data_IF_027354869224
#
_entry.id   IF_027354869224
#
_cell.length_a   1.000
_cell.length_b   1.000
_cell.length_c   1.000
_cell.angle_alpha   90.00
_cell.angle_beta   90.00
_cell.angle_gamma   90.00
#
_symmetry.space_group_name_H-M   'P 1'
#
loop_
_entity.id
_entity.type
_entity.pdbx_description
1 polymer ?
#
# COMPACT_ATOMS: atom_id res chain seq x y z
N UNK A 1 -15.12 -17.67 -27.52
CA UNK A 1 -15.40 -17.83 -26.03
C UNK A 1 -14.91 -19.19 -25.73
N UNK A 2 -13.94 -18.72 -24.81
CA UNK A 2 -13.36 -19.98 -23.56
C UNK A 2 -13.70 -19.41 -21.98
N UNK A 3 -14.92 -19.72 -21.72
CA UNK A 3 -15.00 -19.09 -20.14
C UNK A 3 -13.87 -19.77 -19.26
N UNK A 4 -12.91 -19.34 -19.41
CA UNK A 4 -12.27 -19.35 -17.91
C UNK A 4 -13.18 -19.26 -16.74
N UNK A 5 -13.45 -20.26 -16.22
CA UNK A 5 -14.12 -20.64 -14.95
C UNK A 5 -12.72 -19.96 -14.12
N UNK A 6 -13.54 -18.66 -13.37
CA UNK A 6 -12.19 -18.32 -11.99
C UNK A 6 -12.88 -19.47 -11.21
N UNK A 7 -12.18 -19.91 -10.18
CA UNK A 7 -12.75 -20.04 -9.04
C UNK A 7 -12.46 -19.04 -8.17
N UNK A 8 -13.37 -18.73 -7.70
CA UNK A 8 -13.42 -17.82 -6.48
C UNK A 8 -12.76 -18.40 -5.41
N UNK A 9 -11.89 -17.38 -5.44
CA UNK A 9 -11.25 -18.01 -3.98
C UNK A 9 -11.52 -16.67 -3.27
N UNK A 10 -11.77 -16.62 -2.08
CA UNK A 10 -12.17 -15.51 -0.77
C UNK A 10 -10.83 -15.26 -0.72
N UNK A 11 -10.16 -14.01 -0.82
CA UNK A 11 -9.09 -13.68 -0.36
C UNK A 11 -9.64 -12.63 0.80
N UNK A 12 -8.88 -12.70 1.92
CA UNK A 12 -9.52 -11.76 3.11
C UNK A 12 -8.60 -10.41 3.14
N UNK A 13 -8.71 -9.17 3.08
CA UNK A 13 -8.36 -8.07 3.15
C UNK A 13 -7.67 -7.81 4.73
N UNK A 14 -6.20 -7.83 5.01
CA UNK A 14 -5.29 -6.99 5.84
C UNK A 14 -4.30 -6.24 4.87
N UNK A 15 -4.64 -4.89 5.51
CA UNK A 15 -3.14 -4.00 5.35
C UNK A 15 -2.19 -4.24 6.29
N UNK A 16 -1.25 -4.49 6.79
CA UNK A 16 -0.03 -4.62 8.12
C UNK A 16 0.26 -3.45 8.17
N UNK A 17 0.23 -2.70 9.05
CA UNK A 17 0.90 -1.07 9.63
C UNK A 17 2.09 -1.47 9.77
N UNK A 18 3.00 -0.32 9.59
CA UNK A 18 4.06 0.21 10.24
C UNK A 18 3.92 0.34 11.48
N UNK A 19 3.65 -0.32 12.63
CA UNK A 19 3.10 -0.17 13.78
C UNK A 19 4.62 0.27 14.76
N UNK A 20 5.14 1.42 15.21
CA UNK A 20 6.15 1.95 16.30
C UNK A 20 6.21 0.77 17.35
N UNK A 21 7.26 -0.30 17.24
CA UNK A 21 7.99 -1.11 18.46
C UNK A 21 8.62 -0.34 19.01
N UNK A 22 8.86 0.37 20.00
CA UNK A 22 10.02 1.55 20.34
C UNK A 22 11.84 -0.26 20.99
N UNK A 23 12.58 0.01 20.09
CA UNK A 23 13.54 -0.42 20.46
C UNK A 23 14.50 -0.30 21.05
N UNK A 24 15.23 -0.17 22.38
CA UNK A 24 15.87 0.27 23.30
C UNK A 24 17.27 1.01 22.49
N UNK A 25 17.22 2.64 22.43
CA UNK A 25 18.59 3.83 21.54
C UNK A 25 19.13 2.17 21.84
N UNK A 26 20.57 2.52 21.03
CA UNK A 26 22.20 2.38 21.04
C UNK A 26 22.37 3.78 21.23
N UNK A 27 23.65 3.73 22.50
CA UNK A 27 24.54 4.62 22.52
C UNK A 27 24.75 5.61 21.74
N UNK A 28 25.14 6.04 20.42
CA UNK A 28 25.66 6.66 19.73
C UNK A 28 24.49 7.74 18.78
N UNK A 29 23.14 7.31 19.05
CA UNK A 29 22.04 8.69 18.63
C UNK A 29 22.00 9.79 18.93
N UNK A 30 22.88 10.11 20.03
CA UNK A 30 22.48 11.79 20.67
C UNK A 30 23.19 12.89 19.78
N UNK A 31 23.46 12.44 18.76
CA UNK A 31 24.21 13.57 17.34
C UNK A 31 23.57 13.51 16.63
N UNK A 32 22.84 12.35 16.25
CA UNK A 32 21.78 12.30 15.36
C UNK A 32 20.59 12.72 15.58
N UNK A 33 20.47 12.55 16.50
CA UNK A 33 18.75 13.34 17.48
C UNK A 33 18.58 14.70 16.80
N UNK A 34 19.75 15.57 17.36
CA UNK A 34 20.06 17.01 17.46
C UNK A 34 20.09 17.00 15.50
N UNK A 35 20.36 16.67 14.80
CA UNK A 35 20.61 16.71 13.56
C UNK A 35 19.01 16.40 12.97
N UNK A 36 18.09 15.30 13.35
CA UNK A 36 17.06 15.25 13.04
C UNK A 36 16.38 16.18 13.11
N UNK A 37 16.35 16.71 14.36
CA UNK A 37 15.10 18.53 14.83
C UNK A 37 15.01 19.15 13.43
N UNK A 38 16.35 19.31 12.35
CA UNK A 38 15.99 20.38 11.53
C UNK A 38 15.13 19.29 10.44
N UNK A 39 14.70 18.10 10.49
CA UNK A 39 13.64 17.19 9.72
C UNK A 39 12.13 17.11 9.59
N UNK A 40 11.94 18.18 10.95
CA UNK A 40 10.66 17.63 11.75
C UNK A 40 9.88 18.88 11.11
N UNK A 41 10.17 19.12 10.28
CA UNK A 41 9.39 20.44 9.86
C UNK A 41 8.47 20.14 9.05
N UNK A 42 7.11 20.01 9.12
CA UNK A 42 6.12 20.18 8.30
C UNK A 42 4.97 19.04 8.94
N UNK A 43 5.76 17.88 10.20
CA UNK A 43 5.64 17.15 10.87
C UNK A 43 4.67 17.60 12.37
N UNK A 44 3.65 17.41 12.89
CA UNK A 44 2.94 17.68 14.28
C UNK A 44 2.92 16.73 15.14
N UNK A 45 3.59 17.47 16.43
CA UNK A 45 3.98 16.52 17.29
C UNK A 45 5.28 15.69 17.12
N UNK A 46 6.22 16.24 16.40
CA UNK A 46 7.38 14.98 16.27
C UNK A 46 7.88 14.29 17.08
N UNK A 47 7.99 13.04 16.96
CA UNK A 47 8.64 12.37 17.70
C UNK A 47 10.12 11.22 16.79
N UNK A 48 11.06 11.56 17.55
CA UNK A 48 12.74 10.95 16.51
C UNK A 48 12.77 9.60 17.31
N UNK A 49 12.64 8.09 16.68
CA UNK A 49 12.63 7.01 17.37
C UNK A 49 12.65 6.10 16.04
N UNK A 50 13.96 4.96 16.62
CA UNK A 50 14.49 4.06 15.69
C UNK A 50 13.48 3.13 15.08
N UNK A 51 13.64 2.87 14.19
CA UNK A 51 13.09 1.84 13.06
C UNK A 51 13.04 0.73 14.15
N UNK A 52 11.51 -0.36 13.58
CA UNK A 52 11.76 -1.54 14.43
C UNK A 52 12.97 -2.15 14.42
N UNK A 53 13.41 -2.61 13.16
CA UNK A 53 15.04 -3.10 13.13
C UNK A 53 15.95 -2.72 13.79
N UNK A 54 15.99 -1.62 14.20
CA UNK A 54 17.07 -0.62 15.02
C UNK A 54 18.31 -0.01 13.52
N UNK A 55 17.49 -0.02 12.22
CA UNK A 55 18.38 0.17 11.86
C UNK A 55 18.45 1.54 10.84
N UNK A 56 17.31 2.03 11.19
CA UNK A 56 17.09 3.84 10.62
C UNK A 56 16.97 4.40 12.47
N UNK A 57 16.78 5.98 11.79
CA UNK A 57 16.48 6.54 13.06
C UNK A 57 15.01 7.83 12.16
N UNK A 58 14.03 7.86 12.75
CA UNK A 58 12.90 8.29 12.16
C UNK A 58 12.28 9.41 12.77
N UNK A 59 12.08 10.57 11.69
CA UNK A 59 10.88 11.42 12.69
C UNK A 59 9.39 10.71 11.92
N UNK A 60 8.74 11.03 13.08
CA UNK A 60 7.51 10.33 13.34
C UNK A 60 6.77 11.36 13.60
N UNK A 61 5.44 11.60 12.92
CA UNK A 61 4.26 12.77 13.40
C UNK A 61 3.12 12.45 12.96
N UNK A 62 2.31 13.67 12.72
CA UNK A 62 0.97 13.79 12.08
C UNK A 62 1.33 14.85 10.96
N UNK A 63 1.14 14.80 9.58
CA UNK A 63 1.50 15.56 8.41
C UNK A 63 -0.29 16.18 7.86
N UNK A 64 -0.67 17.04 7.82
CA UNK A 64 -1.68 17.60 7.41
C UNK A 64 -1.64 17.96 5.86
N UNK A 65 -2.29 16.74 5.30
CA UNK A 65 -2.49 17.22 3.80
C UNK A 65 -3.75 17.53 3.24
N UNK A 66 -3.64 18.64 2.57
CA UNK A 66 -4.71 19.03 1.58
C UNK A 66 -4.82 18.27 0.57
N UNK A 67 -6.19 17.65 0.59
CA UNK A 67 -6.25 16.93 -1.02
C UNK A 67 -7.79 17.34 -1.35
N UNK A 68 -7.62 17.00 -2.66
CA UNK A 68 -9.46 16.82 -3.90
C UNK A 68 -9.28 15.88 -4.47
N UNK A 69 -10.27 15.02 -4.50
CA UNK A 69 -10.86 13.91 -5.40
C UNK A 69 -12.16 14.09 -5.72
N UNK A 70 -12.75 13.23 -6.87
CA UNK A 70 -13.73 12.97 -7.41
C UNK A 70 -14.01 11.66 -7.11
N UNK A 71 -14.71 11.68 -5.32
CA UNK A 71 -15.19 10.33 -5.23
C UNK A 71 -16.64 9.58 -6.21
N UNK A 72 -17.28 8.46 -5.90
CA UNK A 72 -18.35 7.87 -5.76
C UNK A 72 -19.41 8.29 -4.98
N UNK A 73 -20.32 8.75 -5.07
CA UNK A 73 -21.64 8.19 -4.14
C UNK A 73 -21.82 6.74 -3.39
N UNK A 74 -21.80 6.44 -2.68
CA UNK A 74 -21.90 5.58 -2.42
C UNK A 74 -23.83 5.25 -1.82
N UNK A 75 -24.45 4.33 -2.94
CA UNK A 75 -26.16 4.80 -2.57
C UNK A 75 -26.31 3.93 -1.22
N UNK A 76 -25.68 3.00 -0.74
CA UNK A 76 -26.02 2.18 0.50
C UNK A 76 -25.30 3.06 1.90
N UNK A 77 -26.42 3.02 2.79
CA UNK A 77 -26.04 3.52 4.05
C UNK A 77 -24.90 2.54 4.56
N UNK A 78 -23.92 2.64 5.21
CA UNK A 78 -23.19 2.06 6.57
C UNK A 78 -23.72 0.57 6.63
N UNK A 79 -23.86 -0.02 6.50
CA UNK A 79 -24.18 -1.73 7.30
C UNK A 79 -24.45 -1.37 8.68
N UNK A 80 -25.34 -1.53 9.11
CA UNK A 80 -25.83 -1.23 10.60
C UNK A 80 -24.96 -2.35 11.43
N UNK A 81 -24.81 -3.60 11.30
CA UNK A 81 -24.60 -5.05 11.58
C UNK A 81 -23.86 -5.79 10.69
N UNK A 82 -23.31 -6.78 11.80
CA UNK A 82 -21.89 -7.70 10.55
C UNK A 82 -22.57 -8.74 9.38
N UNK A 83 -23.92 -8.90 9.64
CA UNK A 83 -24.74 -9.97 8.63
C UNK A 83 -25.11 -8.99 7.82
N UNK A 84 -25.44 -7.57 7.40
CA UNK A 84 -25.64 -7.23 6.59
C UNK A 84 -24.36 -6.63 5.49
N UNK A 85 -23.18 -6.39 5.88
CA UNK A 85 -22.20 -6.09 5.50
C UNK A 85 -21.49 -7.76 4.83
N UNK A 86 -21.30 -9.00 5.51
CA UNK A 86 -21.23 -10.02 4.79
C UNK A 86 -22.33 -10.48 3.74
N UNK A 87 -23.61 -10.13 3.68
CA UNK A 87 -24.62 -9.94 2.80
C UNK A 87 -24.32 -9.65 1.76
N UNK A 88 -24.16 -8.12 1.57
CA UNK A 88 -23.29 -7.36 0.75
C UNK A 88 -22.27 -8.05 -0.40
N UNK A 89 -21.36 -8.31 0.89
CA UNK A 89 -20.03 -8.78 -0.04
C UNK A 89 -20.68 -10.10 -0.78
N UNK A 90 -21.30 -11.02 0.07
CA UNK A 90 -21.60 -12.62 -0.78
C UNK A 90 -22.57 -11.90 -1.97
N UNK A 91 -23.31 -10.96 -1.80
CA UNK A 91 -23.91 -10.60 -2.83
C UNK A 91 -22.86 -9.50 -3.91
N UNK A 92 -22.26 -8.92 -3.96
CA UNK A 92 -21.23 -8.70 -4.73
C UNK A 92 -20.17 -9.73 -5.81
N UNK A 93 -20.21 -10.46 -5.30
CA UNK A 93 -18.85 -12.09 -5.77
C UNK A 93 -19.59 -12.87 -5.89
N UNK A 94 -21.36 -12.97 -6.20
CA UNK A 94 -22.18 -13.76 -6.94
C UNK A 94 -22.08 -13.55 -8.53
N UNK A 95 -22.06 -15.23 -8.68
CA UNK A 95 -22.42 -15.01 -10.22
C UNK A 95 -23.00 -13.98 -11.01
N UNK A 96 -23.20 -12.95 -11.87
CA UNK A 96 -23.99 -12.08 -12.39
C UNK A 96 -24.56 -11.13 -10.99
N UNK A 97 -23.82 -10.88 -10.77
CA UNK A 97 -24.64 -9.96 -9.55
C UNK A 97 -24.50 -8.37 -10.59
N UNK A 98 -25.33 -7.80 -9.76
CA UNK A 98 -25.97 -6.70 -10.28
C UNK A 98 -25.58 -5.44 -9.46
N UNK A 99 -24.88 -5.58 -8.29
CA UNK A 99 -24.74 -4.99 -6.88
C UNK A 99 -23.81 -3.87 -7.11
N UNK A 100 -22.34 -4.20 -8.17
CA UNK A 100 -21.15 -3.49 -8.44
C UNK A 100 -21.66 -1.79 -9.32
N UNK A 101 -22.62 -2.70 -10.22
CA UNK A 101 -23.49 -1.37 -11.00
C UNK A 101 -24.59 -0.87 -10.74
N UNK A 102 -24.90 -0.93 -9.36
CA UNK A 102 -26.28 -0.07 -8.20
C UNK A 102 -25.70 0.25 -7.38
N UNK A 103 -24.29 -0.33 -6.68
CA UNK A 103 -23.80 0.29 -5.27
C UNK A 103 -23.30 1.67 -5.55
N UNK A 104 -22.92 2.49 -7.03
CA UNK A 104 -22.44 3.57 -6.94
C UNK A 104 -23.21 4.19 -7.67
N UNK A 105 -23.35 5.62 -7.38
CA UNK A 105 -24.20 6.80 -7.54
C UNK A 105 -23.62 7.79 -7.94
N UNK A 106 -23.71 8.90 -8.41
CA UNK A 106 -22.73 10.01 -9.61
C UNK A 106 -21.16 10.11 -8.43
N UNK A 107 -20.60 10.70 -9.37
CA UNK A 107 -19.46 11.29 -9.25
C UNK A 107 -19.65 12.68 -7.83
N UNK A 108 -18.62 12.29 -6.96
CA UNK A 108 -19.10 13.74 -5.93
C UNK A 108 -17.68 14.13 -5.54
N UNK A 109 -17.90 15.19 -5.67
CA UNK A 109 -16.50 15.94 -4.86
C UNK A 109 -16.19 15.76 -3.27
N UNK A 110 -14.89 15.01 -2.72
CA UNK A 110 -14.56 14.98 -1.49
C UNK A 110 -12.89 16.26 -1.36
N UNK A 111 -12.95 17.35 -0.77
CA UNK A 111 -11.89 17.95 -0.06
C UNK A 111 -11.72 18.63 0.76
N UNK A 112 -11.09 18.05 1.45
CA UNK A 112 -10.37 18.41 2.80
C UNK A 112 -8.92 18.79 2.82
N UNK A 113 -8.20 18.79 4.01
CA UNK A 113 -7.17 18.88 5.30
C UNK A 113 -7.32 17.15 5.82
N UNK A 114 -6.33 16.57 5.88
CA UNK A 114 -6.61 14.86 6.76
C UNK A 114 -5.45 14.95 7.19
N UNK A 115 -4.94 14.19 8.21
CA UNK A 115 -4.43 14.34 9.14
C UNK A 115 -3.73 12.53 8.84
N UNK A 116 -2.82 12.93 8.48
CA UNK A 116 -2.04 11.39 8.15
C UNK A 116 -0.78 10.80 8.45
N UNK A 117 -0.51 10.29 9.46
CA UNK A 117 0.40 10.00 10.28
C UNK A 117 1.64 8.96 8.95
N UNK A 118 2.52 10.06 9.69
CA UNK A 118 3.83 9.41 8.85
C UNK A 118 4.82 9.34 9.51
N UNK A 119 6.27 8.70 8.99
CA UNK A 119 7.14 8.56 9.49
C UNK A 119 9.24 8.77 8.23
N UNK A 120 9.18 9.38 8.30
CA UNK A 120 10.80 9.66 7.65
C UNK A 120 11.50 9.00 8.52
N UNK A 121 12.29 8.19 7.69
CA UNK A 121 12.99 7.41 8.18
C UNK A 121 14.70 7.37 7.49
N UNK A 122 15.86 7.19 7.93
CA UNK A 122 17.09 7.79 7.58
C UNK A 122 17.69 6.77 7.99
N UNK A 123 18.31 5.94 7.04
CA UNK A 123 19.50 5.01 7.62
C UNK A 123 20.64 5.45 8.83
N UNK A 124 21.15 4.65 10.03
CA UNK A 124 21.82 5.04 10.88
C UNK A 124 23.16 5.15 11.04
N UNK A 125 23.73 5.16 9.61
CA UNK A 125 25.21 5.11 8.99
C UNK A 125 25.72 6.25 8.78
N UNK A 126 24.16 7.44 8.79
CA UNK A 126 23.81 8.69 7.89
C UNK A 126 23.73 9.59 9.16
N UNK A 127 24.83 11.04 9.05
CA UNK A 127 24.33 12.14 9.56
C UNK A 127 23.62 13.23 9.62
N UNK A 128 23.69 13.25 7.85
CA UNK A 128 22.86 13.90 6.97
C UNK A 128 22.29 13.01 5.86
N UNK A 129 21.19 13.85 4.97
CA UNK A 129 20.57 13.38 4.00
C UNK A 129 21.57 13.21 2.85
N UNK A 130 22.62 14.04 2.82
CA UNK A 130 23.96 14.24 1.95
C UNK A 130 24.59 12.98 2.07
N UNK A 131 24.92 12.35 3.13
CA UNK A 131 25.82 11.43 3.53
C UNK A 131 24.96 10.14 3.67
N UNK A 132 23.67 10.36 2.67
CA UNK A 132 22.96 8.65 3.12
C UNK A 132 23.88 7.65 2.61
N UNK A 133 24.49 6.77 2.89
CA UNK A 133 25.13 5.24 2.28
C UNK A 133 23.89 4.52 1.86
N UNK A 134 22.83 4.87 1.33
CA UNK A 134 21.37 4.39 1.05
C UNK A 134 20.35 5.24 0.89
N UNK A 135 18.96 4.50 0.56
CA UNK A 135 17.63 5.78 0.52
C UNK A 135 17.24 6.38 1.74
N UNK A 136 16.59 6.90 1.82
CA UNK A 136 15.46 8.02 2.74
C UNK A 136 14.04 7.09 2.65
N UNK A 137 13.45 6.39 3.54
CA UNK A 137 12.04 5.78 2.89
C UNK A 137 11.18 6.68 3.89
N UNK A 138 9.92 7.42 3.14
CA UNK A 138 9.31 8.13 4.07
C UNK A 138 7.35 6.98 3.68
N UNK A 139 7.26 6.75 4.62
CA UNK A 139 6.26 5.36 5.28
C UNK A 139 5.20 6.44 5.97
N UNK A 140 3.98 6.28 5.16
CA UNK A 140 2.77 6.67 5.76
C UNK A 140 1.52 5.76 6.55
N UNK A 141 0.39 5.83 7.88
CA UNK A 141 -0.71 5.32 7.57
C UNK A 141 -1.80 5.88 6.89
N UNK A 142 -2.12 5.16 5.79
CA UNK A 142 -2.88 5.58 4.78
C UNK A 142 -4.61 6.39 5.30
N UNK A 143 -4.85 6.98 4.96
CA UNK A 143 -6.28 7.55 5.56
C UNK A 143 -7.31 6.57 5.91
N UNK A 144 -7.99 5.90 6.90
CA UNK A 144 -8.68 5.18 7.49
C UNK A 144 -7.76 3.85 8.16
N UNK A 145 -6.56 4.34 8.29
CA UNK A 145 -5.96 3.15 9.44
C UNK A 145 -4.80 4.01 9.60
N UNK A 146 -4.56 3.03 11.49
CA UNK A 146 -3.05 3.26 11.63
C UNK A 146 -3.61 4.48 12.81
N UNK A 147 -2.74 5.39 12.92
CA UNK A 147 -2.87 6.99 13.49
C UNK A 147 -3.15 7.57 12.86
N UNK A 148 -3.75 7.84 11.37
CA UNK A 148 -4.10 8.28 10.44
C UNK A 148 -5.63 8.90 10.93
N UNK A 149 -6.40 10.12 10.18
CA UNK A 149 -8.09 10.00 10.45
C UNK A 149 -8.60 8.75 9.84
N UNK A 150 -9.80 8.34 10.50
CA UNK A 150 -10.80 7.74 10.04
C UNK A 150 -12.30 8.39 9.55
N UNK A 151 -12.12 8.69 8.93
CA UNK A 151 -13.13 9.35 8.14
C UNK A 151 -14.94 8.56 8.05
N UNK A 152 -15.46 8.78 6.96
CA UNK A 152 -16.44 7.63 6.52
C UNK A 152 -16.22 6.96 5.67
N UNK A 153 -16.40 5.71 6.27
CA UNK A 153 -15.47 4.67 4.87
C UNK A 153 -16.11 4.36 3.83
N UNK A 154 -17.29 4.67 3.52
CA UNK A 154 -17.94 4.67 2.08
C UNK A 154 -17.94 5.82 1.37
N UNK A 155 -18.16 7.05 1.98
CA UNK A 155 -18.47 8.09 1.10
C UNK A 155 -16.71 8.81 1.23
N UNK A 156 -15.99 8.82 1.85
CA UNK A 156 -14.74 9.61 2.04
C UNK A 156 -13.65 8.88 1.66
N UNK A 157 -13.47 7.61 2.01
CA UNK A 157 -12.73 6.83 2.09
C UNK A 157 -12.76 5.54 1.19
N UNK A 158 -12.15 6.56 -0.50
CA UNK A 158 -12.01 5.30 -1.78
C UNK A 158 -10.36 5.73 -2.14
N UNK A 159 -10.44 5.10 -3.27
CA UNK A 159 -9.30 4.94 -3.72
C UNK A 159 -8.52 6.07 -4.29
N UNK A 160 -9.76 6.94 -5.39
CA UNK A 160 -9.24 8.46 -5.82
C UNK A 160 -8.89 9.43 -4.52
N UNK A 161 -9.29 9.65 -3.27
CA UNK A 161 -8.70 10.39 -2.38
C UNK A 161 -7.40 9.58 -1.70
N UNK A 162 -7.46 8.38 -1.78
CA UNK A 162 -5.81 7.55 -1.57
C UNK A 162 -4.52 9.07 -2.38
N UNK A 163 -5.42 8.39 -3.25
CA UNK A 163 -4.22 9.19 -5.08
C UNK A 163 -3.97 10.46 -4.83
N UNK A 164 -5.08 11.50 -4.46
CA UNK A 164 -5.34 12.49 -3.99
C UNK A 164 -4.13 12.66 -2.99
N UNK A 165 -4.33 12.27 -1.76
CA UNK A 165 -3.56 12.34 -0.60
C UNK A 165 -2.03 11.87 -0.90
N UNK A 166 -1.63 10.91 -1.59
CA UNK A 166 -0.17 10.55 -2.03
C UNK A 166 0.47 11.73 -2.78
N UNK A 167 -0.35 12.20 -3.73
CA UNK A 167 0.06 13.26 -4.78
C UNK A 167 0.24 14.81 -3.97
N UNK A 168 -0.39 15.31 -2.98
CA UNK A 168 -0.21 16.00 -1.75
C UNK A 168 1.22 15.54 -1.14
N UNK A 169 1.11 14.63 -0.49
CA UNK A 169 2.10 14.09 0.03
C UNK A 169 3.37 14.58 -0.51
N UNK A 170 3.99 14.22 -1.87
CA UNK A 170 4.78 14.21 -2.37
C UNK A 170 4.88 15.74 -2.94
N UNK A 171 4.10 16.44 -3.10
CA UNK A 171 4.54 17.80 -3.19
C UNK A 171 4.45 18.76 -2.17
N UNK A 172 4.59 17.73 -1.18
CA UNK A 172 5.40 18.74 0.03
C UNK A 172 6.72 18.63 0.46
N UNK A 173 7.31 16.88 0.05
CA UNK A 173 7.79 16.46 0.15
C UNK A 173 9.26 16.96 -1.19
N UNK A 174 8.38 17.22 -2.76
CA UNK A 174 9.54 17.89 -3.40
C UNK A 174 9.96 19.23 -3.47
N UNK A 175 8.68 20.37 -2.36
CA UNK A 175 8.96 21.64 -2.42
C UNK A 175 9.76 21.69 -0.74
N UNK A 176 9.93 20.55 -0.25
CA UNK A 176 10.93 20.98 0.83
C UNK A 176 9.42 21.23 2.11
N UNK A 177 8.56 21.39 1.84
CA UNK A 177 7.41 22.22 3.38
C UNK A 177 7.44 20.59 3.87
N UNK A 178 7.88 19.37 3.89
CA UNK A 178 8.25 18.41 4.51
C UNK A 178 9.56 18.71 5.18
N UNK A 179 10.00 17.99 5.93
CA UNK A 179 11.31 17.80 6.23
C UNK A 179 12.48 19.29 5.95
N UNK A 180 11.75 19.89 5.47
CA UNK A 180 12.97 21.49 5.31
C UNK A 180 13.72 20.59 3.80
N UNK A 181 13.56 19.94 3.39
CA UNK A 181 14.24 19.13 2.54
C UNK A 181 13.72 18.73 0.78
N UNK A 182 14.57 19.33 0.03
CA UNK A 182 13.52 19.11 -1.53
C UNK A 182 14.37 17.86 -1.74
N UNK A 183 12.94 16.66 -2.33
CA UNK A 183 13.58 15.41 -2.54
C UNK A 183 13.52 15.35 -4.41
N UNK A 184 14.51 15.28 -4.90
CA UNK A 184 14.79 15.52 -6.43
C UNK A 184 14.35 14.04 -7.06
N UNK A 185 14.84 12.78 -6.79
CA UNK A 185 14.26 11.85 -6.55
C UNK A 185 13.31 11.29 -6.16
N UNK A 186 12.29 10.63 -6.50
CA UNK A 186 11.00 9.87 -5.51
C UNK A 186 10.70 8.95 -6.62
N UNK A 187 10.48 7.87 -5.76
CA UNK A 187 10.38 6.45 -5.84
C UNK A 187 8.66 6.23 -5.07
N UNK A 188 8.02 5.61 -5.79
CA UNK A 188 6.75 5.47 -5.28
C UNK A 188 6.78 3.82 -4.87
N UNK A 189 6.62 2.88 -3.48
CA UNK A 189 6.40 1.71 -3.42
C UNK A 189 5.04 1.39 -2.85
N UNK A 190 4.51 0.25 -3.30
CA UNK A 190 3.20 -0.47 -3.31
C UNK A 190 3.23 -1.39 -2.39
N UNK A 191 2.42 -1.64 -1.69
CA UNK A 191 2.38 -3.52 -1.49
C UNK A 191 0.76 -3.85 -1.73
N UNK A 192 -0.12 -4.76 -2.05
CA UNK A 192 -0.94 -5.29 -2.55
C UNK A 192 -2.05 -3.96 -2.76
N UNK A 193 -2.80 -3.73 -2.14
CA UNK A 193 -3.85 -2.29 -2.19
C UNK A 193 -3.09 -0.95 -2.02
N UNK A 194 -1.45 -0.95 -1.16
CA UNK A 194 -0.49 0.13 -1.96
C UNK A 194 -0.48 0.01 -3.26
N UNK A 195 0.02 -0.97 -3.62
CA UNK A 195 0.48 -1.04 -5.05
C UNK A 195 -0.97 -0.15 -6.34
N UNK A 196 -2.42 -0.44 -5.84
CA UNK A 196 -2.89 -0.19 -7.12
C UNK A 196 -3.34 1.87 -6.51
N UNK A 197 -3.02 2.14 -5.15
CA UNK A 197 -2.77 3.54 -5.35
C UNK A 197 -1.83 4.03 -5.68
N UNK A 198 -0.49 3.21 -5.65
CA UNK A 198 0.28 3.80 -6.58
C UNK A 198 0.62 3.38 -7.94
N UNK A 199 -0.39 3.07 -8.74
CA UNK A 199 -0.63 2.68 -10.03
C UNK A 199 -1.32 4.06 -10.41
N UNK A 200 -2.96 4.22 -9.43
CA UNK A 200 -3.67 5.21 -9.87
C UNK A 200 -2.90 6.60 -9.70
N UNK A 201 -1.92 6.76 -8.82
CA UNK A 201 -1.25 7.91 -8.62
C UNK A 201 -0.20 8.08 -9.84
N UNK A 202 0.51 7.23 -10.45
CA UNK A 202 1.24 7.56 -11.55
C UNK A 202 0.75 7.55 -12.88
N UNK A 203 -0.49 7.10 -12.74
CA UNK A 203 -1.58 7.18 -14.00
C UNK A 203 -2.39 8.86 -14.21
N UNK A 204 -2.55 9.20 -12.80
CA UNK A 204 -2.99 10.47 -12.81
C UNK A 204 -2.08 11.59 -12.70
N UNK A 205 -0.99 11.56 -11.96
CA UNK A 205 0.15 12.44 -11.72
C UNK A 205 0.98 12.25 -12.31
N UNK A 206 1.51 11.59 -13.21
CA UNK A 206 3.01 10.67 -14.11
C UNK A 206 4.46 11.12 -13.61
N UNK A 207 3.93 13.35 -13.38
CA UNK A 207 5.50 13.41 -13.17
C UNK A 207 5.65 13.35 -11.21
N UNK A 208 5.00 13.22 -10.39
CA UNK A 208 5.37 12.86 -9.33
C UNK A 208 6.09 12.09 -8.88
N UNK A 209 6.58 10.83 -9.50
CA UNK A 209 7.14 10.07 -9.08
C UNK A 209 8.25 9.68 -10.31
N UNK A 210 9.52 9.38 -10.02
CA UNK A 210 10.49 8.71 -11.08
C UNK A 210 10.78 7.59 -11.17
N UNK A 211 10.20 6.71 -10.66
CA UNK A 211 9.85 5.15 -10.47
C UNK A 211 8.83 4.79 -9.56
N UNK A 212 8.50 3.92 -9.99
CA UNK A 212 7.15 3.22 -9.28
C UNK A 212 7.77 1.10 -9.02
N UNK A 213 7.80 0.79 -7.72
CA UNK A 213 8.22 -0.63 -7.25
C UNK A 213 6.74 -0.91 -7.04
N UNK A 214 5.93 -1.63 -7.54
CA UNK A 214 5.02 -2.40 -7.21
C UNK A 214 4.85 -3.79 -7.03
N UNK A 215 5.11 -4.22 -5.52
CA UNK A 215 4.54 -5.37 -4.94
C UNK A 215 3.24 -6.08 -4.97
N UNK A 216 3.28 -7.25 -4.95
CA UNK A 216 2.18 -8.10 -5.13
C UNK A 216 0.59 -7.20 -5.92
N UNK A 217 0.66 -6.90 -6.84
CA UNK A 217 0.10 -6.12 -7.57
C UNK A 217 -1.34 -6.89 -7.57
N UNK A 218 -2.47 -6.89 -6.44
CA UNK A 218 -3.78 -7.96 -6.43
C UNK A 218 -4.63 -7.03 -7.27
N UNK A 219 -4.91 -7.89 -8.85
CA UNK A 219 -5.60 -7.52 -9.25
C UNK A 219 -7.29 -8.25 -9.24
N UNK A 220 -7.48 -9.36 -8.34
CA UNK A 220 -8.53 -10.48 -8.25
C UNK A 220 -8.82 -10.90 -6.73
N UNK A 221 -9.19 -10.06 -6.10
CA UNK A 221 -9.81 -10.96 -4.59
C UNK A 221 -10.68 -10.77 -3.97
N UNK A 222 -11.61 -11.43 -3.72
CA UNK A 222 -13.12 -11.52 -3.52
C UNK A 222 -12.84 -11.68 -1.69
N UNK A 223 -13.19 -10.53 -1.25
CA UNK A 223 -13.35 -10.47 0.33
C UNK A 223 -14.09 -10.85 1.04
N UNK A 224 -14.10 -12.01 1.90
CA UNK A 224 -14.62 -12.45 3.39
C UNK A 224 -14.87 -11.31 4.99
N UNK A 225 -15.17 -10.04 4.72
CA UNK A 225 -14.59 -9.51 5.95
C UNK A 225 -15.61 -9.73 6.79
N UNK A 226 -14.49 -9.28 8.38
CA UNK A 226 -15.72 -8.82 9.69
C UNK A 226 -15.24 -7.51 9.61
N UNK A 227 -16.14 -6.78 10.59
CA UNK A 227 -16.08 -5.29 11.24
C UNK A 227 -15.22 -5.26 11.99
N UNK A 228 -13.82 -4.57 11.62
CA UNK A 228 -12.80 -3.36 12.64
C UNK A 228 -13.96 -3.04 13.64
N UNK A 229 -13.63 -3.90 15.10
CA UNK A 229 -15.15 -4.18 15.95
C UNK A 229 -14.89 -2.42 16.97
N UNK A 230 -13.98 -1.27 16.87
CA UNK A 230 -13.39 -0.18 17.17
C UNK A 230 -14.33 0.96 15.84
N UNK A 231 -14.40 1.13 14.56
CA UNK A 231 -14.22 1.71 13.47
C UNK A 231 -15.62 1.26 13.19
N UNK A 232 -16.31 2.58 12.60
CA UNK A 232 -17.65 2.66 12.00
C UNK A 232 -17.75 1.73 10.95
N UNK A 233 -18.67 1.20 10.58
CA UNK A 233 -19.04 -0.08 9.58
C UNK A 233 -18.86 0.03 8.24
N UNK A 234 -18.28 -0.56 7.80
CA UNK A 234 -17.31 -0.50 5.87
C UNK A 234 -16.14 -0.40 6.41
N UNK A 235 -14.97 -0.50 7.51
CA UNK A 235 -14.16 -0.95 7.72
C UNK A 235 -13.60 -2.33 8.13
N UNK A 236 -12.95 -2.69 7.34
CA UNK A 236 -12.93 -4.31 6.57
C UNK A 236 -11.68 -4.98 7.32
N UNK A 237 -11.74 -6.07 7.85
CA UNK A 237 -10.47 -7.22 7.67
C UNK A 237 -10.55 -8.66 8.05
N UNK A 238 -9.53 -9.11 7.91
CA UNK A 238 -9.25 -10.13 7.84
C UNK A 238 -10.35 -11.05 9.48
N UNK A 239 -11.41 -11.98 9.31
CA UNK A 239 -11.66 -12.94 10.16
C UNK A 239 -11.14 -13.81 11.20
N UNK A 240 -9.78 -13.96 10.84
CA UNK A 240 -9.34 -15.53 11.44
C UNK A 240 -8.21 -15.23 10.93
N UNK A 241 -6.78 -15.65 11.92
CA UNK A 241 -5.27 -15.68 11.40
C UNK A 241 -5.21 -17.04 10.46
N UNK A 242 -5.95 -18.27 10.32
CA UNK A 242 -5.79 -19.03 9.58
C UNK A 242 -6.53 -18.66 8.05
N UNK A 243 -7.74 -17.43 7.99
CA UNK A 243 -7.57 -16.75 6.70
C UNK A 243 -6.73 -15.86 6.18
N UNK A 244 -6.05 -15.26 7.50
CA UNK A 244 -5.31 -14.39 6.78
C UNK A 244 -4.00 -15.41 6.35
N UNK A 245 -3.91 -16.06 6.52
CA UNK A 245 -2.49 -17.02 6.34
C UNK A 245 -3.03 -17.71 5.28
N UNK A 246 -4.27 -18.15 5.03
CA UNK A 246 -4.02 -18.98 3.89
C UNK A 246 -4.04 -17.89 2.57
N UNK A 247 -4.57 -16.56 2.24
CA UNK A 247 -4.57 -15.29 1.96
C UNK A 247 -3.44 -15.02 1.26
N UNK A 248 -2.52 -14.53 2.34
CA UNK A 248 -1.15 -14.19 2.22
C UNK A 248 -0.03 -14.74 2.34
N UNK A 249 -0.02 -15.65 2.78
CA UNK A 249 0.96 -16.51 3.32
C UNK A 249 1.17 -17.84 2.86
N UNK A 250 2.49 -18.65 2.91
CA UNK A 250 2.74 -19.54 2.14
C UNK A 250 3.75 -20.88 3.33
N UNK A 251 2.86 -22.06 3.25
CA UNK A 251 3.65 -22.73 4.53
C UNK A 251 4.30 -23.47 3.41
N UNK A 252 5.99 -23.55 3.76
CA UNK A 252 6.47 -23.86 5.19
C UNK A 252 7.81 -22.13 5.21
N UNK A 253 7.16 -21.65 3.86
CA UNK A 253 8.44 -20.22 3.76
C UNK A 253 8.55 -19.04 4.27
N UNK A 254 8.04 -18.87 5.81
CA UNK A 254 7.51 -17.93 6.71
C UNK A 254 7.99 -18.26 8.30
N UNK A 255 8.48 -17.87 9.47
CA UNK A 255 8.42 -18.09 10.86
C UNK A 255 6.83 -17.57 11.10
N UNK A 256 6.43 -18.46 11.94
CA UNK A 256 5.10 -18.57 12.45
C UNK A 256 4.86 -17.34 13.45
N UNK A 257 5.87 -16.81 13.88
CA UNK A 257 5.70 -15.48 14.53
C UNK A 257 5.50 -14.17 13.81
N UNK A 258 6.10 -14.12 13.08
CA UNK A 258 5.41 -12.94 11.59
C UNK A 258 4.12 -13.29 11.43
N UNK A 259 3.94 -14.09 11.08
CA UNK A 259 2.55 -14.69 10.83
C UNK A 259 1.49 -14.15 12.17
N UNK A 260 1.83 -14.31 13.48
CA UNK A 260 0.98 -13.51 14.55
C UNK A 260 1.16 -12.56 14.63
N UNK A 261 2.44 -11.72 14.27
CA UNK A 261 2.89 -10.37 14.17
C UNK A 261 1.86 -9.68 13.35
N UNK A 262 1.81 -9.86 11.94
CA UNK A 262 0.49 -9.62 10.92
C UNK A 262 -0.37 -9.62 11.71
N UNK A 263 -0.97 -10.96 12.28
CA UNK A 263 -1.98 -10.92 12.96
C UNK A 263 -2.88 -9.82 13.98
N UNK A 264 -1.68 -9.49 14.69
CA UNK A 264 -1.66 -8.17 15.83
C UNK A 264 -1.98 -7.23 15.09
N UNK A 265 -0.92 -6.81 14.61
CA UNK A 265 -0.86 -5.92 13.29
C UNK A 265 -1.62 -5.22 12.41
N UNK A 266 -2.69 -6.15 12.33
CA UNK A 266 -3.48 -5.97 10.86
C UNK A 266 -4.39 -4.76 11.04
N UNK A 267 -4.30 -3.77 10.05
CA UNK A 267 -4.99 -2.71 10.14
C UNK A 267 -6.25 -2.97 8.46
N UNK A 268 -7.57 -2.37 8.63
CA UNK A 268 -8.65 -2.46 8.14
C UNK A 268 -8.18 -1.74 6.50
N UNK A 269 -9.09 -2.19 5.78
CA UNK A 269 -9.60 -1.83 4.44
C UNK A 269 -10.76 -1.22 4.76
N UNK A 270 -11.30 -0.16 3.70
CA UNK A 270 -12.84 -0.25 3.69
C UNK A 270 -12.81 -0.29 2.45
N UNK A 271 -14.88 -0.59 2.49
CA UNK A 271 -15.78 -1.28 1.13
C UNK A 271 -15.48 -0.37 0.35
N UNK A 272 -15.50 0.93 0.35
CA UNK A 272 -15.42 1.81 -0.96
C UNK A 272 -14.25 1.88 -1.45
N UNK A 273 -13.15 1.44 -0.79
CA UNK A 273 -11.53 1.58 -1.27
C UNK A 273 -11.39 0.04 -2.08
N UNK A 274 -12.12 -0.96 -1.58
CA UNK A 274 -12.37 -2.09 -2.28
C UNK A 274 -12.90 -2.04 -3.57
N UNK A 275 -13.88 -1.55 -3.62
CA UNK A 275 -14.62 -1.38 -5.22
C UNK A 275 -14.10 -0.41 -5.50
N UNK A 276 -13.77 0.61 -5.55
CA UNK A 276 -13.37 1.90 -6.13
C UNK A 276 -11.76 1.40 -7.01
N UNK A 277 -11.05 0.51 -5.98
CA UNK A 277 -9.58 0.37 -6.44
C UNK A 277 -9.55 -0.35 -8.00
N UNK A 278 -10.66 -1.86 -7.44
CA UNK A 278 -11.51 -1.65 -9.59
C UNK A 278 -11.09 -1.19 -10.49
N UNK A 279 -11.59 0.11 -10.10
CA UNK A 279 -11.69 1.03 -10.91
C UNK A 279 -10.43 1.41 -11.83
N UNK A 280 -9.56 2.22 -10.94
CA UNK A 280 -8.59 2.37 -10.75
C UNK A 280 -7.71 1.34 -12.00
N UNK A 281 -8.23 0.46 -11.39
CA UNK A 281 -6.77 -0.98 -12.76
C UNK A 281 -7.30 -1.15 -13.91
N UNK A 282 -8.67 -0.51 -14.38
CA UNK A 282 -9.83 -0.75 -15.12
C UNK A 282 -9.32 -0.55 -16.96
N UNK A 283 -8.53 0.55 -17.06
CA UNK A 283 -7.56 0.83 -18.20
C UNK A 283 -6.05 0.94 -17.89
N UNK A 284 -5.19 0.85 -18.63
CA UNK A 284 -3.76 0.68 -18.97
C UNK A 284 -2.89 2.32 -18.58
N UNK A 285 -1.82 1.96 -17.85
CA UNK A 285 -1.16 3.72 -17.80
C UNK A 285 -0.49 3.95 -18.96
N UNK A 286 -0.97 4.75 -19.51
CA UNK A 286 -0.23 5.48 -21.18
C UNK A 286 0.50 6.45 -20.43
N UNK A 287 0.84 6.97 -19.19
CA UNK A 287 1.08 8.00 -19.42
C UNK A 287 2.56 8.61 -18.59
N UNK A 288 2.67 7.11 -17.79
CA UNK A 288 4.16 7.22 -16.93
C UNK A 288 4.61 6.75 -18.01
N UNK A 289 6.06 7.21 -17.89
CA UNK A 289 7.33 6.85 -18.96
C UNK A 289 8.37 5.93 -17.93
N UNK A 290 8.73 6.36 -16.44
CA UNK A 290 9.54 6.33 -15.73
C UNK A 290 9.97 4.68 -15.64
N UNK A 291 10.66 3.93 -15.02
CA UNK A 291 10.84 2.28 -14.82
C UNK A 291 10.25 2.26 -13.39
N UNK A 292 9.50 1.03 -14.26
CA UNK A 292 8.86 0.35 -13.27
C UNK A 292 9.33 -1.10 -12.64
N UNK A 293 9.18 -1.33 -11.26
CA UNK A 293 9.81 -2.62 -10.91
C UNK A 293 7.88 -3.92 -10.53
N UNK A 294 7.27 -4.73 -11.04
CA UNK A 294 7.28 -5.18 -10.42
C UNK A 294 7.45 -6.84 -10.02
N UNK A 295 6.60 -7.21 -8.57
CA UNK A 295 7.32 -8.00 -7.52
C UNK A 295 6.46 -8.59 -6.89
N UNK A 296 6.26 -9.92 -6.89
CA UNK A 296 5.16 -10.64 -6.48
C UNK A 296 5.63 -12.18 -5.68
N UNK A 297 4.60 -12.76 -5.13
CA UNK A 297 5.28 -13.91 -4.27
C UNK A 297 4.60 -15.12 -5.48
N UNK A 298 5.51 -16.44 -5.91
CA UNK A 298 5.34 -17.16 -6.26
C UNK A 298 4.14 -18.29 -5.76
N UNK A 299 3.39 -18.25 -4.81
CA UNK A 299 2.47 -18.85 -4.35
C UNK A 299 1.73 -17.49 -4.02
N UNK A 300 1.45 -16.32 -4.38
CA UNK A 300 0.70 -15.71 -4.40
C UNK A 300 -0.93 -15.90 -4.65
N UNK A 301 -1.89 -16.00 -3.38
CA UNK A 301 -3.02 -16.50 -3.47
C UNK A 301 -4.52 -15.64 -3.43
N UNK A 302 -4.03 -14.46 -3.20
CA UNK A 302 -4.82 -13.09 -3.20
C UNK A 302 -4.75 -12.78 -4.66
N UNK A 303 -3.57 -12.45 -5.48
CA UNK A 303 -3.27 -12.11 -6.60
C UNK A 303 -3.54 -12.92 -7.90
N UNK A 304 -3.11 -14.12 -7.67
CA UNK A 304 -2.56 -15.34 -9.25
C UNK A 304 -3.25 -16.45 -8.98
N UNK A 305 -4.08 -16.87 -7.63
CA UNK A 305 -4.45 -17.74 -7.19
C UNK A 305 -3.72 -18.74 -7.06
N UNK A 306 -2.82 -18.30 -6.04
CA UNK A 306 -1.64 -19.54 -5.24
C UNK A 306 -0.49 -20.14 -6.25
N UNK A 307 -0.29 -19.66 -7.94
CA UNK A 307 0.57 -19.96 -8.70
C UNK A 307 0.46 -19.09 -9.73
N UNK A 308 1.70 -17.95 -9.74
CA UNK A 308 2.09 -16.58 -10.59
C UNK A 308 2.76 -17.32 -11.66
N UNK A 309 3.44 -18.26 -11.84
CA UNK A 309 3.95 -18.71 -12.88
C UNK A 309 3.26 -19.32 -14.27
N UNK A 310 1.49 -19.82 -13.84
CA UNK A 310 0.82 -20.64 -14.52
C UNK A 310 -0.10 -19.50 -15.51
N UNK A 311 -0.06 -19.11 -16.33
CA UNK A 311 0.69 -20.32 -17.76
C UNK A 311 2.01 -19.68 -18.10
N UNK A 312 2.28 -18.80 -17.76
CA UNK A 312 3.58 -17.87 -17.67
C UNK A 312 3.76 -16.88 -16.47
N UNK A 313 5.28 -16.65 -16.27
CA UNK A 313 5.33 -15.73 -15.11
C UNK A 313 4.48 -14.60 -15.36
N UNK A 314 3.51 -14.17 -14.74
CA UNK A 314 2.79 -13.03 -15.17
C UNK A 314 2.92 -11.44 -14.26
N UNK A 315 4.31 -11.88 -14.01
CA UNK A 315 5.14 -10.32 -13.66
C UNK A 315 5.45 -9.61 -14.36
N UNK A 316 5.85 -10.09 -15.36
CA UNK A 316 6.14 -9.45 -16.37
C UNK A 316 5.32 -9.27 -17.80
N UNK A 317 4.21 -10.15 -18.20
CA UNK A 317 3.02 -9.43 -18.69
C UNK A 317 2.52 -7.98 -17.71
N UNK A 318 2.31 -7.88 -17.17
CA UNK A 318 1.92 -7.17 -16.32
C UNK A 318 2.46 -5.69 -16.07
N UNK A 319 4.22 -5.33 -16.58
CA UNK A 319 4.83 -4.34 -17.10
C UNK A 319 4.11 -3.75 -18.22
N UNK A 320 3.76 -4.52 -19.58
CA UNK A 320 2.97 -4.40 -20.58
C UNK A 320 1.60 -3.80 -20.76
N UNK A 321 0.77 -4.55 -19.79
CA UNK A 321 -0.46 -4.56 -19.83
C UNK A 321 -0.64 -3.68 -18.85
N UNK A 322 -0.31 -3.24 -17.98
CA UNK A 322 -0.65 -2.03 -17.04
C UNK A 322 -0.05 -0.80 -17.56
N UNK A 323 1.44 -1.14 -17.98
CA UNK A 323 2.53 0.62 -18.02
C UNK A 323 2.99 -0.13 -19.66
N UNK A 324 2.00 -0.08 -20.28
CA UNK A 324 2.89 0.05 -22.11
C UNK A 324 3.08 1.09 -22.42
N UNK A 325 3.36 2.62 -21.61
CA UNK A 325 4.35 3.35 -21.71
C UNK A 325 5.98 3.63 -20.95
N UNK A 326 5.72 2.43 -20.15
CA UNK A 326 6.85 2.90 -18.94
C UNK A 326 8.41 2.45 -19.79
N UNK A 327 9.33 2.83 -19.11
CA UNK A 327 11.04 2.50 -19.11
C UNK A 327 11.12 1.30 -19.86
N UNK A 328 11.98 1.10 -20.46
CA UNK A 328 12.62 -0.49 -21.29
C UNK A 328 13.46 -0.95 -20.42
N UNK A 329 13.58 0.20 -18.72
CA UNK A 329 14.41 -0.12 -18.26
C UNK A 329 13.82 -1.16 -16.70
N UNK A 330 12.26 -0.86 -16.96
CA UNK A 330 11.99 -1.58 -16.08
C UNK A 330 11.96 -3.10 -15.48
N UNK A 331 11.59 -3.98 -14.82
CA UNK A 331 12.31 -5.30 -14.36
C UNK A 331 10.65 -5.62 -13.70
N UNK A 332 10.92 -7.09 -13.62
CA UNK A 332 10.02 -8.29 -12.69
C UNK A 332 10.77 -8.89 -12.02
N UNK A 333 10.33 -9.42 -10.78
CA UNK A 333 10.52 -10.36 -9.86
C UNK A 333 9.58 -11.37 -9.28
N UNK A 334 9.74 -12.92 -9.38
CA UNK A 334 8.97 -13.52 -8.37
C UNK A 334 9.72 -14.53 -7.12
N UNK A 335 9.12 -13.75 -6.29
CA UNK A 335 9.41 -14.36 -4.81
C UNK A 335 9.35 -16.01 -4.57
N UNK A 336 10.66 -16.54 -4.68
CA UNK A 336 10.40 -18.49 -4.60
C UNK A 336 9.71 -18.73 -3.38
N UNK A 337 8.56 -19.68 -3.38
CA UNK A 337 8.49 -19.74 -2.11
C UNK A 337 7.17 -19.26 -1.31
N UNK A 338 7.12 -17.64 -1.73
CA UNK A 338 6.29 -16.78 -1.03
C UNK A 338 4.62 -16.79 -1.34
N UNK A 339 3.93 -16.00 -0.23
CA UNK A 339 2.66 -15.51 -0.62
C UNK A 339 2.64 -14.33 -0.92
N UNK A 340 1.86 -13.80 -0.95
CA UNK A 340 1.10 -12.42 -1.01
C UNK A 340 2.51 -11.63 -0.37
N UNK A 341 2.23 -11.75 1.15
CA UNK A 341 2.93 -10.80 1.91
C UNK A 341 4.48 -11.02 1.65
N UNK A 342 4.89 -10.88 0.42
CA UNK A 342 6.18 -11.22 0.03
C UNK A 342 7.35 -11.26 1.43
N UNK A 343 7.22 -9.50 1.90
CA UNK A 343 8.41 -9.31 2.75
C UNK A 343 8.24 -10.05 4.36
N UNK A 344 6.99 -10.58 4.51
CA UNK A 344 6.78 -11.77 5.80
C UNK A 344 7.87 -13.29 5.57
N UNK A 345 8.17 -13.35 3.72
CA UNK A 345 8.32 -14.87 3.73
C UNK A 345 10.17 -14.96 3.26
N UNK A 346 10.61 -16.21 4.03
CA UNK A 346 12.13 -16.04 4.09
C UNK A 346 12.77 -15.80 2.40
N UNK A 347 11.85 -15.50 1.65
CA UNK A 347 12.71 -14.76 0.49
C UNK A 347 12.43 -13.52 -0.07
N UNK A 348 12.01 -13.13 0.97
CA UNK A 348 12.22 -11.47 1.33
C UNK A 348 13.06 -10.67 1.15
N UNK A 349 14.28 -11.36 1.62
CA UNK A 349 15.79 -10.59 1.02
C UNK A 349 16.16 -10.22 -0.28
N UNK A 350 15.69 -11.28 -0.86
CA UNK A 350 16.05 -11.75 -2.41
C UNK A 350 14.93 -10.63 -3.39
N UNK A 351 14.00 -10.38 -3.32
CA UNK A 351 12.75 -9.68 -3.37
C UNK A 351 13.72 -7.88 -2.79
N UNK A 352 14.30 -7.92 -2.11
CA UNK A 352 14.82 -6.65 -1.62
C UNK A 352 16.07 -5.97 -2.56
N UNK A 353 16.62 -7.34 -2.40
CA UNK A 353 17.85 -6.85 -3.59
C UNK A 353 17.80 -6.63 -4.91
N UNK A 354 16.38 -8.13 -5.06
CA UNK A 354 16.06 -7.36 -6.83
C UNK A 354 15.97 -5.89 -6.50
N UNK A 355 14.48 -5.03 -6.02
CA UNK A 355 14.75 -4.15 -5.89
C UNK A 355 15.77 -2.93 -5.60
N UNK A 356 16.53 -2.96 -4.80
CA UNK A 356 17.77 -2.55 -4.89
C UNK A 356 18.84 -2.18 -6.28
N UNK A 357 18.89 -3.38 -6.80
CA UNK A 357 19.39 -3.37 -8.23
C UNK A 357 18.64 -2.63 -9.19
N UNK A 358 17.60 -3.08 -9.91
CA UNK A 358 16.48 -2.58 -9.96
C UNK A 358 16.53 -0.63 -10.12
N UNK A 359 16.71 -0.08 -8.39
CA UNK A 359 16.78 1.42 -8.65
C UNK A 359 18.33 1.46 -8.98
N UNK A 360 19.34 0.77 -8.46
CA UNK A 360 20.41 0.93 -8.61
C UNK A 360 21.10 1.31 -10.30
N UNK A 361 20.49 0.39 -10.88
CA UNK A 361 20.03 0.34 -13.11
C UNK A 361 20.03 1.93 -13.23
N UNK A 362 18.98 1.92 -12.26
CA UNK A 362 18.08 3.21 -13.21
C UNK A 362 18.71 4.49 -12.64
N UNK A 363 19.83 4.06 -12.13
CA UNK A 363 20.79 5.65 -11.13
C UNK A 363 19.63 6.21 -9.84
N UNK A 364 19.15 5.98 -9.52
CA UNK A 364 18.50 6.35 -8.25
C UNK A 364 19.57 5.84 -6.91
#
# INVERSE_FOLDING_TARGET
MRSLTLPAAMALAACVSATPVAAPASKDLAGLADHLSSYITGFKNPSIVPSVGGKALCVSGIVDVTASATNHEFLRQASTNRTELTELLLGLFQINSTLPATIFGKPTQVSGTFSIYSQLCFPQDTLTISDTQGYTTFNYDRLGVGLSDHPDPLQVVQAELQIAIVHGISELLRSGALAAYKFEKVVAVGHSYGSIVTYGWTKEYPHDMDAAVLTALDLASVVNPILYSELPAGYITSSTITGLQFSFFRWPAYDEQLLYNAWENAQPLTLAEFLSGASILASPNTNFTGPVDVVDGEHDQANCAGNCLLPVDQTAPAITDFYPAASKSSDHYIAPGSGHFVNYHYAATGAYEHIHNFLKKNNF
#
